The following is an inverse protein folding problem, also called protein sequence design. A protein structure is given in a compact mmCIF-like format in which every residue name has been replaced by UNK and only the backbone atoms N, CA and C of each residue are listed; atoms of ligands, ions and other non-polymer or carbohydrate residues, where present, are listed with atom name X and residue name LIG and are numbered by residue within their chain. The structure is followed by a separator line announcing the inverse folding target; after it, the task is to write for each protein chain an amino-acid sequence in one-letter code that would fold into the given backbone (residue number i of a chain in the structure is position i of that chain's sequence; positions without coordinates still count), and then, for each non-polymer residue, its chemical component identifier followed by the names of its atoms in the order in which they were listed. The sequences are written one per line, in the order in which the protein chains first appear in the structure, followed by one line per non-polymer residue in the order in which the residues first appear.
data_IF_402181184004
#
_entry.id   IF_402181184004
#
_cell.length_a   1.000
_cell.length_b   1.000
_cell.length_c   1.000
_cell.angle_alpha   90.00
_cell.angle_beta   90.00
_cell.angle_gamma   90.00
#
_symmetry.space_group_name_H-M   'P 1'
#
loop_
_entity.id
_entity.type
_entity.pdbx_description
1 polymer ?
#
# COMPACT_ATOMS: atom_id res chain seq x y z
N UNK A 1 -0.32 -4.36 1.37
CA UNK A 1 0.21 -3.58 0.56
C UNK A 1 -1.11 -2.50 0.81
N UNK A 2 -0.67 -1.18 0.66
CA UNK A 2 -1.57 0.01 0.72
C UNK A 2 -1.17 0.63 -0.42
N UNK A 3 -1.86 1.27 -1.66
CA UNK A 3 -1.72 1.99 -2.37
C UNK A 3 -2.35 3.64 -1.97
N UNK A 4 -1.94 4.40 -2.16
CA UNK A 4 -1.99 5.78 -1.92
C UNK A 4 -2.52 6.07 -0.54
N UNK A 5 -1.47 5.94 0.80
CA UNK A 5 -1.99 5.83 2.52
C UNK A 5 -2.40 7.95 2.38
N UNK A 6 -2.35 9.00 1.70
CA UNK A 6 -2.35 9.71 1.85
C UNK A 6 -1.80 10.64 2.97
N UNK A 7 -3.08 10.87 4.39
CA UNK A 7 -2.74 11.22 5.24
C UNK A 7 -2.07 9.95 6.41
N UNK A 8 -2.44 8.88 5.74
CA UNK A 8 -2.24 7.58 6.41
C UNK A 8 -3.38 6.99 7.86
N UNK A 9 -4.77 7.89 7.56
CA UNK A 9 -6.12 7.29 8.49
C UNK A 9 -6.08 5.56 8.29
N UNK A 10 -6.13 5.35 6.96
CA UNK A 10 -6.40 3.81 6.51
C UNK A 10 -5.09 3.13 7.12
N UNK A 11 -3.67 3.71 6.88
CA UNK A 11 -2.59 2.92 7.06
C UNK A 11 -2.51 2.62 8.65
N UNK A 12 -3.12 3.55 9.54
CA UNK A 12 -2.65 3.31 11.44
C UNK A 12 -4.18 2.58 11.26
N UNK A 13 -4.99 2.48 11.10
CA UNK A 13 -6.70 1.61 11.14
C UNK A 13 -6.16 0.28 10.79
N UNK A 14 -5.52 0.02 9.95
CA UNK A 14 -4.41 -1.04 8.98
C UNK A 14 -3.70 -1.96 10.39
N UNK A 15 -2.52 -1.20 10.95
CA UNK A 15 -2.18 -1.71 12.11
C UNK A 15 -2.49 -1.77 13.60
N UNK A 16 -3.99 -0.78 13.80
CA UNK A 16 -4.34 -1.15 15.09
C UNK A 16 -5.06 -2.39 14.24
N UNK A 17 -5.69 -3.07 13.81
CA UNK A 17 -6.10 -4.25 13.64
C UNK A 17 -5.74 -5.19 13.29
N UNK A 18 -4.17 -5.33 13.57
CA UNK A 18 -3.24 -5.98 14.03
C UNK A 18 -2.15 -6.76 12.72
N UNK A 19 -2.43 -5.98 11.55
CA UNK A 19 -1.91 -6.16 10.49
C UNK A 19 -0.46 -6.31 10.63
N UNK A 20 0.19 -7.67 10.35
CA UNK A 20 1.80 -7.77 10.40
C UNK A 20 2.97 -6.93 10.38
N UNK A 21 2.48 -6.60 8.78
CA UNK A 21 3.26 -5.73 8.47
C UNK A 21 2.37 -5.29 6.82
N UNK A 22 2.40 -3.57 7.04
CA UNK A 22 2.00 -2.68 6.13
C UNK A 22 3.03 -2.43 4.97
N UNK A 23 2.94 -2.06 3.63
CA UNK A 23 3.99 -1.77 2.67
C UNK A 23 3.12 -0.72 1.91
N UNK A 24 3.54 0.75 2.04
CA UNK A 24 2.82 1.69 1.90
C UNK A 24 3.29 2.61 0.06
N UNK A 25 2.40 2.56 -0.86
CA UNK A 25 2.82 3.05 -1.76
C UNK A 25 2.56 4.30 -2.05
N UNK A 26 3.29 4.93 -2.10
CA UNK A 26 2.66 6.73 -2.42
C UNK A 26 3.67 7.33 -3.70
N UNK A 27 2.96 8.04 -4.57
CA UNK A 27 4.09 9.18 -5.71
C UNK A 27 4.12 10.15 -5.21
N UNK A 28 3.33 10.84 -4.25
CA UNK A 28 3.57 11.99 -3.58
C UNK A 28 4.72 11.66 -2.34
N UNK A 29 6.17 12.75 -2.76
CA UNK A 29 7.44 12.42 -2.06
C UNK A 29 7.23 13.17 -0.60
N UNK A 30 6.05 13.97 -0.62
CA UNK A 30 6.22 15.24 0.90
C UNK A 30 5.53 13.68 1.94
N UNK A 31 4.73 12.84 1.50
CA UNK A 31 4.45 11.61 2.09
C UNK A 31 5.26 10.69 3.30
N UNK A 32 6.56 11.14 3.06
CA UNK A 32 7.60 10.48 4.35
C UNK A 32 7.53 11.38 5.52
N UNK A 33 7.14 12.95 5.06
CA UNK A 33 6.71 14.24 6.37
C UNK A 33 5.43 13.67 7.34
N UNK A 34 4.36 13.60 5.79
CA UNK A 34 3.29 13.35 6.50
C UNK A 34 3.56 12.15 7.47
N UNK A 35 3.96 10.82 7.18
CA UNK A 35 3.53 9.63 7.85
C UNK A 35 4.55 9.73 9.01
N UNK A 36 5.51 10.62 8.96
CA UNK A 36 6.49 10.62 9.66
C UNK A 36 6.22 9.56 11.41
N UNK A 37 5.37 10.37 12.02
CA UNK A 37 5.10 9.97 13.08
C UNK A 37 4.61 8.46 13.53
N UNK A 38 4.05 8.26 12.36
CA UNK A 38 3.12 6.91 12.07
C UNK A 38 4.32 5.75 11.49
N UNK A 39 5.10 6.31 11.00
CA UNK A 39 6.31 5.00 10.80
C UNK A 39 7.06 5.15 11.96
N UNK A 40 7.67 6.05 12.94
CA UNK A 40 8.15 6.15 13.60
C UNK A 40 7.62 5.44 14.94
N UNK A 41 6.00 5.18 15.15
CA UNK A 41 5.11 4.37 15.92
C UNK A 41 5.16 3.27 15.82
N UNK A 42 5.12 2.63 14.23
CA UNK A 42 4.70 1.76 13.48
C UNK A 42 6.28 0.77 13.80
N UNK A 43 7.40 1.28 13.65
CA UNK A 43 8.52 0.61 13.32
C UNK A 43 8.32 -0.49 12.51
N UNK A 44 9.22 -1.59 12.71
CA UNK A 44 9.22 -2.66 11.41
C UNK A 44 7.84 -2.83 10.63
N UNK A 45 6.54 -2.75 11.04
CA UNK A 45 5.71 -2.96 10.70
C UNK A 45 4.82 -1.94 9.72
N UNK A 46 5.66 -0.86 9.45
CA UNK A 46 5.22 -0.09 8.09
C UNK A 46 6.52 0.46 7.33
N UNK A 47 6.33 0.00 5.71
CA UNK A 47 7.61 0.50 5.23
C UNK A 47 6.45 1.78 4.20
N UNK A 48 7.53 2.55 4.00
CA UNK A 48 7.13 3.39 2.93
C UNK A 48 7.67 3.44 2.03
N UNK A 49 7.16 3.28 0.47
CA UNK A 49 7.98 3.27 -0.77
C UNK A 49 7.11 4.56 -1.61
N UNK A 50 8.27 5.19 -2.07
CA UNK A 50 7.96 6.42 -2.79
C UNK A 50 8.01 6.11 -4.01
N UNK A 51 7.00 5.48 -4.43
CA UNK A 51 6.79 5.00 -6.23
C UNK A 51 5.72 5.17 -7.06
N UNK A 52 5.39 5.33 -7.87
CA UNK A 52 4.59 5.38 -9.06
C UNK A 52 4.24 3.98 -9.26
N UNK A 53 2.50 3.83 -8.40
CA UNK A 53 1.92 2.35 -8.14
C UNK A 53 1.99 1.40 -9.72
N UNK A 54 1.77 2.32 -10.71
CA UNK A 54 1.35 1.77 -11.75
C UNK A 54 2.75 1.22 -12.41
N UNK A 55 3.93 1.19 -11.86
CA UNK A 55 5.15 1.50 -12.65
C UNK A 55 5.70 0.18 -11.58
N UNK A 56 5.23 0.15 -10.59
CA UNK A 56 5.72 -0.61 -9.51
C UNK A 56 5.19 -2.19 -9.39
N UNK A 57 5.85 -3.32 -9.11
CA UNK A 57 5.23 -4.86 -9.44
C UNK A 57 5.27 -5.34 -7.80
N UNK A 58 3.87 -4.53 -7.42
CA UNK A 58 3.37 -5.13 -6.36
C UNK A 58 2.85 -6.26 -6.05
N UNK A 59 2.57 -7.21 -6.70
CA UNK A 59 2.72 -8.81 -6.67
C UNK A 59 4.55 -9.16 -6.29
N UNK A 60 5.33 -8.62 -6.77
CA UNK A 60 6.79 -9.45 -5.86
C UNK A 60 6.97 -8.34 -4.24
N UNK A 61 6.01 -7.19 -3.90
CA UNK A 61 6.59 -6.89 -2.77
C UNK A 61 6.35 -7.03 -1.36
N UNK A 62 7.24 -8.38 -0.34
CA UNK A 62 7.13 -8.56 0.75
C UNK A 62 6.82 -10.23 0.67
N UNK A 63 6.01 -10.75 1.86
CA UNK A 63 5.65 -12.13 1.49
C UNK A 63 4.45 -12.39 1.18
N UNK A 64 4.33 -13.55 0.27
CA UNK A 64 3.04 -14.37 -0.20
C UNK A 64 2.29 -15.19 1.17
N UNK A 65 1.16 -15.68 0.73
CA UNK A 65 -0.15 -14.29 0.33
C UNK A 65 -0.10 -12.80 0.55
N UNK A 66 -0.85 -12.48 -0.31
CA UNK A 66 -0.79 -10.21 0.15
C UNK A 66 -2.13 -10.60 -0.08
N UNK A 67 -2.38 -8.82 1.20
CA UNK A 67 -3.89 -8.17 0.45
C UNK A 67 -3.41 -6.80 -0.36
N UNK A 68 -4.12 -6.59 -1.00
CA UNK A 68 -4.39 -5.11 -1.70
C UNK A 68 -5.15 -3.89 -1.12
N UNK A 69 -5.05 -3.08 -0.78
CA UNK A 69 -6.07 -2.54 0.12
C UNK A 69 -5.70 -0.90 -0.72
N UNK A 70 -6.48 -0.21 -1.18
CA UNK A 70 -6.27 1.07 -1.53
C UNK A 70 -8.12 1.85 -1.86
N UNK A 71 -7.67 3.14 -1.97
CA UNK A 71 -8.67 4.56 -1.87
C UNK A 71 -8.53 5.16 -3.32
N UNK A 72 -8.55 4.73 -4.60
CA UNK A 72 -7.27 5.48 -5.45
C UNK A 72 -8.24 6.28 -6.27
N UNK A 73 -7.88 7.74 -7.08
CA UNK A 73 -8.84 8.08 -7.89
C UNK A 73 -9.04 7.29 -8.95
N UNK A 74 -10.29 7.93 -9.58
CA UNK A 74 -10.79 7.36 -10.87
C UNK A 74 -9.64 6.83 -11.91
N UNK A 75 -9.01 8.20 -12.04
CA UNK A 75 -8.14 8.15 -12.98
C UNK A 75 -7.43 6.85 -13.56
N UNK A 76 -6.82 6.56 -12.57
CA UNK A 76 -5.69 5.00 -12.18
C UNK A 76 -6.35 4.14 -11.97
N UNK A 77 -7.21 3.70 -10.78
CA UNK A 77 -7.84 2.67 -10.27
C UNK A 77 -7.92 1.64 -11.27
N UNK A 78 -9.26 1.54 -12.52
CA UNK A 78 -9.02 0.62 -13.45
C UNK A 78 -7.65 -0.01 -14.23
N UNK A 79 -6.79 0.49 -14.34
CA UNK A 79 -5.64 0.11 -14.78
C UNK A 79 -4.96 -0.33 -13.81
N UNK A 80 -4.73 -0.31 -12.62
CA UNK A 80 -4.30 -0.75 -11.75
C UNK A 80 -4.95 -2.13 -11.14
N UNK A 81 -6.57 -2.11 -11.15
CA UNK A 81 -6.97 -3.24 -10.83
C UNK A 81 -7.07 -4.21 -12.25
N UNK A 82 -6.19 -3.83 -13.23
CA UNK A 82 -6.21 -4.56 -14.44
C UNK A 82 -4.80 -5.37 -14.01
N UNK A 83 -3.78 -4.67 -13.82
CA UNK A 83 -2.73 -4.99 -13.73
C UNK A 83 -2.66 -6.34 -12.70
N UNK A 84 -3.02 -6.23 -11.73
CA UNK A 84 -3.09 -6.84 -10.09
C UNK A 84 -3.97 -7.91 -10.99
N UNK A 85 -5.22 -7.97 -11.15
CA UNK A 85 -6.00 -9.25 -11.84
C UNK A 85 -4.94 -10.44 -12.93
N UNK A 86 -4.49 -9.98 -13.76
CA UNK A 86 -2.83 -10.40 -14.01
C UNK A 86 -2.28 -10.87 -13.59
N UNK A 87 -2.44 -10.87 -12.36
CA UNK A 87 -1.35 -11.80 -11.26
C UNK A 87 -1.90 -11.89 -9.57
N UNK A 88 -3.49 -12.55 -10.29
CA UNK A 88 -4.23 -12.63 -9.07
C UNK A 88 -4.02 -13.63 -8.20
N UNK A 89 -3.16 -14.89 -8.94
CA UNK A 89 -2.48 -15.40 -7.81
C UNK A 89 -1.64 -15.45 -6.74
N UNK A 90 -1.09 -14.20 -6.90
CA UNK A 90 -0.10 -13.14 -5.89
C UNK A 90 -0.89 -12.29 -4.71
N UNK A 91 -2.10 -13.07 -4.67
CA UNK A 91 -2.99 -11.81 -3.71
C UNK A 91 -4.03 -12.86 -3.16
N UNK A 92 -4.07 -12.66 -1.71
CA UNK A 92 -5.22 -13.30 -0.81
C UNK A 92 -6.33 -12.60 -1.48
N UNK A 93 -6.17 -11.06 -1.53
CA UNK A 93 -7.73 -10.32 -1.24
C UNK A 93 -7.05 -9.01 -2.59
N UNK A 94 -8.28 -8.08 -2.73
CA UNK A 94 -8.12 -6.64 -3.44
C UNK A 94 -9.35 -6.23 -2.43
N UNK A 95 -9.15 -5.25 -1.79
CA UNK A 95 -10.38 -3.96 -1.49
C UNK A 95 -9.81 -2.79 -1.28
#
# INVERSE_FOLDING_TARGET
IEVGPGPGGLTRALLLEGAQKVIAIEKDFRAGTVLASLLAAAGDRLDLVEADALKTPLWEMGDAPRRIVANLPYNIATTLLIQWLGHATAFESLT
#
